data_IF_390547454789
#
_entry.id   IF_390547454789
#
_cell.length_a   1.000
_cell.length_b   1.000
_cell.length_c   1.000
_cell.angle_alpha   90.00
_cell.angle_beta   90.00
_cell.angle_gamma   90.00
#
_symmetry.space_group_name_H-M   'P 1'
#
loop_
_entity.id
_entity.type
_entity.pdbx_description
1 polymer ?
#
# COMPACT_ATOMS: atom_id res chain seq x y z
N UNK A 1 12.60 -9.80 20.61
CA UNK A 1 13.44 -10.87 19.77
C UNK A 1 11.76 -10.93 18.65
N UNK A 2 11.89 -10.22 17.29
CA UNK A 2 10.93 -10.35 16.51
C UNK A 2 9.60 -9.09 16.13
N UNK A 3 10.53 -7.70 15.55
CA UNK A 3 9.99 -6.71 15.01
C UNK A 3 9.93 -6.79 13.38
N UNK A 4 10.21 -8.20 12.97
CA UNK A 4 9.82 -8.02 11.35
C UNK A 4 8.28 -9.15 11.25
N UNK A 5 7.52 -8.67 10.67
CA UNK A 5 6.09 -9.21 10.69
C UNK A 5 6.53 -10.52 9.70
N UNK A 6 5.59 -11.82 10.12
CA UNK A 6 5.88 -12.74 9.08
C UNK A 6 5.04 -12.89 7.42
N UNK A 7 5.94 -12.97 6.97
CA UNK A 7 5.71 -12.79 5.44
C UNK A 7 4.60 -14.34 5.06
N UNK A 8 3.41 -13.97 5.09
CA UNK A 8 2.74 -14.89 4.23
C UNK A 8 2.67 -14.72 2.87
N UNK A 9 2.50 -16.16 2.02
CA UNK A 9 2.79 -16.58 0.61
C UNK A 9 3.96 -15.45 -0.12
N UNK A 10 3.90 -14.82 -1.11
CA UNK A 10 4.54 -14.04 -2.29
C UNK A 10 6.46 -15.38 -2.43
N UNK A 11 6.23 -16.90 -2.23
CA UNK A 11 6.98 -17.44 -2.95
C UNK A 11 7.38 -17.21 -4.08
N UNK A 12 6.68 -16.72 -5.39
CA UNK A 12 7.27 -16.88 -6.67
C UNK A 12 8.05 -15.34 -6.90
N UNK A 13 7.70 -14.34 -6.13
CA UNK A 13 8.48 -12.98 -5.98
C UNK A 13 10.11 -12.93 -4.76
N UNK A 14 9.84 -14.00 -3.71
CA UNK A 14 10.87 -13.89 -3.11
C UNK A 14 12.04 -14.93 -4.10
N UNK A 15 11.54 -16.49 -4.22
CA UNK A 15 12.35 -17.01 -5.33
C UNK A 15 13.16 -16.20 -6.42
N UNK A 16 12.10 -15.24 -6.83
CA UNK A 16 12.62 -14.26 -7.88
C UNK A 16 13.88 -13.41 -7.48
N UNK A 17 13.36 -12.65 -6.24
CA UNK A 17 14.61 -11.85 -5.62
C UNK A 17 15.38 -13.12 -5.38
N UNK A 18 15.33 -13.56 -5.16
CA UNK A 18 17.37 -14.73 -4.82
C UNK A 18 17.50 -15.42 -6.07
N UNK A 19 16.66 -15.61 -7.14
CA UNK A 19 17.29 -15.84 -8.32
C UNK A 19 18.05 -14.81 -8.95
N UNK A 20 17.78 -13.36 -8.94
CA UNK A 20 18.09 -11.92 -9.30
C UNK A 20 19.68 -11.88 -8.78
N UNK A 21 19.45 -12.16 -7.39
CA UNK A 21 20.87 -11.23 -6.07
C UNK A 21 21.66 -12.50 -6.64
N UNK A 22 21.86 -14.01 -6.83
CA UNK A 22 22.48 -14.95 -7.05
C UNK A 22 22.83 -14.59 -8.81
N UNK A 23 22.57 -13.86 -9.44
CA UNK A 23 23.05 -13.19 -11.12
C UNK A 23 24.47 -12.64 -10.87
N UNK A 24 25.52 -13.40 -11.98
CA UNK A 24 27.04 -12.52 -12.18
C UNK A 24 26.84 -11.11 -12.63
N UNK A 25 25.36 -11.11 -13.42
CA UNK A 25 25.36 -9.80 -13.95
C UNK A 25 23.92 -8.97 -13.54
N UNK A 26 22.93 -7.79 -13.77
CA UNK A 26 22.10 -7.41 -13.34
C UNK A 26 21.12 -8.11 -12.11
N UNK A 27 22.20 -8.43 -10.69
CA UNK A 27 21.68 -8.76 -9.98
C UNK A 27 21.55 -8.00 -8.76
N UNK A 28 20.62 -6.85 -8.97
CA UNK A 28 20.54 -6.24 -8.33
C UNK A 28 18.28 -6.11 -8.56
N UNK A 29 17.68 -7.06 -7.29
CA UNK A 29 16.43 -6.58 -7.64
C UNK A 29 15.58 -5.26 -7.29
N UNK A 30 14.48 -4.95 -8.03
CA UNK A 30 14.02 -3.70 -7.75
C UNK A 30 12.37 -4.26 -7.77
N UNK A 31 11.72 -4.20 -6.96
CA UNK A 31 10.29 -4.45 -6.31
C UNK A 31 9.57 -3.33 -7.31
N UNK A 32 9.32 -3.49 -8.10
CA UNK A 32 8.05 -2.51 -8.74
C UNK A 32 6.71 -3.01 -8.13
N UNK A 33 6.00 -2.00 -7.80
CA UNK A 33 4.61 -2.43 -7.71
C UNK A 33 3.76 -0.96 -6.62
N UNK A 34 2.42 -0.92 -6.53
CA UNK A 34 1.74 0.42 -6.11
C UNK A 34 2.15 0.00 -4.62
N UNK A 35 1.50 1.13 -3.97
CA UNK A 35 1.73 1.45 -2.68
C UNK A 35 0.89 0.68 -2.03
N UNK A 36 1.53 0.08 -1.06
CA UNK A 36 0.70 -0.89 0.19
C UNK A 36 0.66 -2.39 -0.41
N UNK A 37 1.15 -2.41 -1.57
CA UNK A 37 1.38 -4.46 -2.10
C UNK A 37 2.43 -5.07 -1.29
N UNK A 38 2.80 -4.70 -0.32
CA UNK A 38 4.14 -5.38 0.32
C UNK A 38 5.61 -5.43 -0.07
N UNK A 39 6.31 -4.43 -0.73
CA UNK A 39 6.85 -4.29 -1.48
C UNK A 39 8.39 -5.02 -0.26
N UNK A 40 8.28 -3.93 0.66
CA UNK A 40 9.10 -3.46 2.25
C UNK A 40 8.85 -4.98 2.68
N UNK A 41 7.71 -5.53 3.24
CA UNK A 41 7.86 -6.60 3.84
C UNK A 41 8.05 -8.12 2.60
N UNK A 42 8.76 -8.25 1.39
CA UNK A 42 9.38 -9.09 0.45
C UNK A 42 10.67 -8.61 1.07
N UNK A 43 11.65 -8.06 1.13
CA UNK A 43 12.58 -7.68 1.75
C UNK A 43 13.05 -8.14 2.72
N UNK A 44 12.34 -7.63 3.68
CA UNK A 44 12.08 -8.11 5.21
C UNK A 44 11.80 -10.12 5.42
N UNK A 45 10.82 -9.86 4.60
CA UNK A 45 10.72 -12.15 4.66
C UNK A 45 12.03 -12.32 3.65
N UNK A 46 12.65 -11.68 3.08
CA UNK A 46 13.72 -12.37 2.40
C UNK A 46 15.12 -12.44 3.70
N UNK A 47 15.15 -11.15 4.22
CA UNK A 47 15.86 -11.44 5.71
C UNK A 47 16.23 -12.54 7.05
N UNK A 48 14.28 -13.06 6.81
CA UNK A 48 14.01 -13.53 7.43
C UNK A 48 14.20 -15.31 7.29
N UNK A 49 14.24 -15.06 5.93
CA UNK A 49 14.20 -16.38 5.15
C UNK A 49 15.76 -17.17 5.40
N UNK A 50 17.02 -16.31 5.60
CA UNK A 50 18.36 -15.97 5.09
C UNK A 50 18.47 -16.40 6.89
N UNK A 51 18.08 -15.96 7.93
CA UNK A 51 18.19 -16.06 9.14
C UNK A 51 17.64 -17.76 9.24
N UNK A 52 16.32 -17.98 8.83
CA UNK A 52 16.29 -19.60 9.12
C UNK A 52 16.81 -20.66 7.95
N UNK A 53 17.71 -20.32 7.76
CA UNK A 53 18.44 -21.01 6.53
C UNK A 53 17.49 -21.24 5.15
N UNK A 54 16.59 -20.84 4.84
CA UNK A 54 15.65 -21.28 4.31
C UNK A 54 16.13 -20.68 2.89
N UNK A 55 17.34 -20.52 2.21
CA UNK A 55 17.95 -19.81 1.39
C UNK A 55 19.02 -20.92 0.54
N UNK A 56 19.25 -20.84 -0.73
CA UNK A 56 20.33 -21.63 -1.31
C UNK A 56 21.67 -20.94 -0.57
N UNK A 57 22.81 -22.10 -0.07
CA UNK A 57 23.95 -21.77 0.66
C UNK A 57 24.77 -20.59 0.46
N UNK A 58 24.93 -20.48 -1.11
CA UNK A 58 25.20 -18.75 -1.44
C UNK A 58 24.78 -17.96 -1.39
N UNK A 59 23.86 -17.54 -0.73
CA UNK A 59 23.09 -16.37 0.54
C UNK A 59 23.19 -17.02 2.05
N UNK A 60 23.45 -17.42 2.44
CA UNK A 60 23.74 -18.14 3.94
C UNK A 60 23.96 -17.17 4.80
N UNK A 61 25.19 -16.63 4.49
CA UNK A 61 26.23 -15.63 4.97
C UNK A 61 25.25 -14.48 4.65
N UNK A 62 24.38 -13.72 4.10
CA UNK A 62 23.88 -12.62 3.72
C UNK A 62 23.09 -12.18 4.69
N UNK A 63 23.66 -10.53 4.85
CA UNK A 63 22.93 -9.35 5.56
C UNK A 63 22.35 -8.68 4.84
N UNK A 64 21.26 -8.68 5.36
CA UNK A 64 20.56 -7.59 4.25
C UNK A 64 20.59 -6.02 5.59
N UNK A 65 21.07 -5.00 4.95
CA UNK A 65 21.03 -3.77 5.36
C UNK A 65 19.81 -2.93 4.92
N UNK A 66 18.78 -2.23 5.40
CA UNK A 66 17.85 -1.50 5.52
C UNK A 66 18.40 0.02 5.83
N UNK A 67 18.51 0.81 4.58
CA UNK A 67 18.98 2.28 4.54
C UNK A 67 17.90 3.19 4.99
N UNK A 68 18.11 3.86 6.21
CA UNK A 68 17.11 4.95 6.36
C UNK A 68 17.44 6.12 6.07
N UNK A 69 16.98 7.03 5.28
CA UNK A 69 17.60 8.16 4.43
C UNK A 69 16.87 9.31 5.38
N UNK A 70 16.32 9.32 6.38
CA UNK A 70 16.22 10.28 7.26
C UNK A 70 17.29 10.54 8.50
N UNK A 71 17.84 9.58 8.51
CA UNK A 71 18.98 9.20 9.73
C UNK A 71 20.12 9.77 8.87
N UNK A 72 20.30 9.74 7.64
CA UNK A 72 21.28 10.40 6.99
C UNK A 72 21.21 11.90 6.45
N UNK A 73 19.94 12.60 6.56
CA UNK A 73 19.88 14.18 6.44
C UNK A 73 19.62 14.58 7.86
N UNK A 74 19.51 13.58 8.98
CA UNK A 74 19.27 14.46 10.46
C UNK A 74 20.62 15.00 10.50
N UNK A 75 20.84 16.21 11.31
CA UNK A 75 22.11 16.92 11.22
C UNK A 75 23.16 17.07 10.58
N UNK A 76 22.19 16.84 8.93
CA UNK A 76 23.12 17.79 7.85
C UNK A 76 22.57 19.39 7.64
N UNK A 77 23.62 20.22 7.41
CA UNK A 77 22.86 21.33 6.96
C UNK A 77 23.19 22.20 5.62
N UNK A 78 23.73 20.97 5.17
CA UNK A 78 23.98 21.23 3.38
C UNK A 78 24.32 19.98 2.54
N UNK A 79 24.13 19.79 1.83
CA UNK A 79 24.04 18.78 0.57
C UNK A 79 25.29 17.87 0.52
N UNK A 80 26.32 18.50 0.65
CA UNK A 80 27.86 18.03 0.78
C UNK A 80 27.91 16.88 1.84
N UNK A 81 27.26 17.03 2.96
CA UNK A 81 27.61 16.48 4.01
C UNK A 81 26.71 15.09 4.41
N UNK A 82 25.77 15.18 3.34
CA UNK A 82 24.80 13.80 3.12
C UNK A 82 25.67 13.16 2.27
N UNK A 83 26.19 13.37 1.01
CA UNK A 83 26.92 12.67 -0.43
C UNK A 83 27.88 12.02 0.43
N UNK A 84 28.98 12.64 1.74
CA UNK A 84 30.03 12.31 2.61
C UNK A 84 29.51 11.10 3.44
N UNK A 85 28.37 11.24 4.06
CA UNK A 85 28.34 10.30 4.85
C UNK A 85 27.57 9.10 4.33
N UNK A 86 26.97 9.07 2.95
CA UNK A 86 26.67 7.69 2.18
C UNK A 86 28.08 7.35 1.49
N UNK A 87 28.84 8.09 0.68
CA UNK A 87 29.54 7.31 0.20
C UNK A 87 30.71 6.87 1.47
N UNK A 88 30.96 7.56 2.93
CA UNK A 88 30.95 6.50 3.64
C UNK A 88 30.62 4.89 3.98
N UNK A 89 29.30 5.02 4.27
CA UNK A 89 28.49 3.74 4.00
C UNK A 89 28.84 2.79 3.17
N UNK A 90 28.55 3.32 1.31
CA UNK A 90 28.90 2.74 0.64
C UNK A 90 30.31 2.06 0.44
N UNK A 91 31.22 3.15 1.12
CA UNK A 91 32.68 2.22 1.18
C UNK A 91 32.90 1.12 2.51
N UNK A 92 32.18 1.03 3.41
CA UNK A 92 32.44 -0.25 4.11
C UNK A 92 31.00 -1.25 3.64
N UNK A 93 30.13 -1.07 3.07
CA UNK A 93 29.61 -2.22 2.08
C UNK A 93 30.43 -2.72 0.92
N UNK A 94 31.04 -1.93 0.35
CA UNK A 94 32.22 -2.74 -0.28
C UNK A 94 33.17 -3.68 0.06
N UNK A 95 33.44 -3.27 1.39
CA UNK A 95 34.50 -4.25 2.36
C UNK A 95 33.89 -5.82 2.15
N UNK A 96 32.77 -5.32 2.23
CA UNK A 96 31.60 -6.85 2.41
C UNK A 96 30.98 -7.16 1.53
N UNK A 97 31.42 -8.57 0.54
CA UNK A 97 30.80 -9.29 0.21
C UNK A 97 29.56 -9.81 -0.15
N UNK A 98 28.97 -9.94 1.43
CA UNK A 98 27.79 -10.49 1.67
C UNK A 98 27.03 -9.54 2.17
N UNK A 99 27.17 -8.27 1.78
CA UNK A 99 25.70 -7.42 2.36
C UNK A 99 25.05 -7.13 1.03
N UNK A 100 23.84 -6.62 1.07
CA UNK A 100 22.89 -6.37 0.90
C UNK A 100 22.24 -5.24 1.02
N UNK A 101 22.45 -4.09 0.72
CA UNK A 101 21.46 -2.96 0.84
C UNK A 101 20.38 -2.82 0.03
N UNK A 102 19.04 -2.83 1.62
CA UNK A 102 18.02 -2.43 0.99
C UNK A 102 17.48 -0.99 1.07
N UNK A 103 17.21 -0.31 0.08
CA UNK A 103 16.83 0.68 -0.24
C UNK A 103 14.75 1.13 -0.90
N UNK A 104 14.72 1.60 0.47
CA UNK A 104 12.61 1.28 0.12
C UNK A 104 12.88 2.80 -0.75
N UNK A 105 11.90 3.16 -1.45
CA UNK A 105 11.34 4.08 -2.18
C UNK A 105 12.84 4.69 -3.25
N UNK A 106 13.53 3.96 -3.47
CA UNK A 106 15.19 4.41 -4.27
C UNK A 106 14.89 5.18 -5.16
N UNK A 107 13.65 5.61 -5.74
CA UNK A 107 13.46 6.63 -6.51
C UNK A 107 13.70 8.50 -6.06
N UNK A 108 13.37 8.16 -4.28
CA UNK A 108 13.29 9.28 -4.06
C UNK A 108 15.17 9.99 -4.04
N UNK A 109 15.71 8.75 -3.84
CA UNK A 109 17.56 9.27 -4.16
C UNK A 109 17.91 9.36 -5.26
N UNK A 110 17.34 9.06 -6.32
CA UNK A 110 17.83 9.20 -7.88
C UNK A 110 17.15 10.12 -8.70
N UNK A 111 15.74 10.74 -8.18
CA UNK A 111 15.12 11.29 -8.96
C UNK A 111 14.49 12.55 -8.76
N UNK A 112 15.11 13.14 -8.07
CA UNK A 112 14.71 14.15 -7.27
C UNK A 112 15.03 15.64 -7.50
N UNK A 113 16.69 15.62 -9.09
CA UNK A 113 16.80 16.60 -9.61
C UNK A 113 16.01 17.30 -10.43
N UNK A 114 14.80 17.35 -11.03
CA UNK A 114 14.27 17.87 -12.11
C UNK A 114 13.25 18.84 -11.42
N UNK A 115 12.65 18.95 -10.29
CA UNK A 115 11.52 19.40 -10.32
C UNK A 115 11.43 20.49 -9.25
N UNK A 116 11.89 20.18 -8.20
CA UNK A 116 12.00 21.13 -6.76
C UNK A 116 13.48 20.95 -6.46
N UNK A 117 14.20 21.96 -6.21
CA UNK A 117 15.03 22.18 -5.50
C UNK A 117 15.45 21.77 -4.57
N UNK A 118 14.91 20.74 -3.81
CA UNK A 118 15.56 20.50 -2.36
C UNK A 118 16.04 18.71 -1.75
N UNK A 119 15.85 18.14 -2.98
CA UNK A 119 16.23 16.48 -2.77
C UNK A 119 17.39 16.26 -3.24
N UNK A 120 17.86 15.29 -2.59
CA UNK A 120 19.55 15.34 -3.19
C UNK A 120 19.81 13.56 -4.31
N UNK A 121 20.16 14.52 -5.25
CA UNK A 121 20.50 13.23 -6.52
C UNK A 121 22.07 12.52 -6.19
N UNK A 122 21.52 11.06 -5.62
CA UNK A 122 22.86 10.60 -4.90
C UNK A 122 23.33 9.12 -6.11
N UNK A 123 22.18 9.38 -7.21
CA UNK A 123 22.49 8.27 -8.17
C UNK A 123 24.07 8.02 -8.57
N UNK A 124 24.28 9.51 -8.66
CA UNK A 124 25.95 9.44 -9.34
C UNK A 124 27.26 8.44 -8.37
N UNK A 125 26.24 8.70 -7.03
CA UNK A 125 27.59 8.03 -6.17
C UNK A 125 27.12 6.74 -6.07
N UNK A 126 25.69 5.62 -6.96
CA UNK A 126 25.77 4.06 -6.47
C UNK A 126 25.87 3.91 -7.99
N UNK A 127 26.17 4.36 -9.24
CA UNK A 127 25.97 3.92 -10.87
C UNK A 127 27.85 3.36 -10.57
N UNK A 128 28.92 4.25 -10.04
CA UNK A 128 30.25 3.46 -10.51
C UNK A 128 29.61 2.00 -9.64
N UNK A 129 29.23 1.99 -8.51
CA UNK A 129 29.46 0.76 -7.29
C UNK A 129 28.45 -0.70 -8.00
N UNK A 130 27.31 -0.14 -8.51
CA UNK A 130 26.42 -1.24 -9.31
C UNK A 130 27.33 -1.55 -10.66
N UNK A 131 27.95 -0.44 -10.79
CA UNK A 131 28.85 -0.93 -12.26
C UNK A 131 30.00 -2.06 -12.25
N UNK A 132 30.39 -1.66 -11.07
CA UNK A 132 31.54 -2.73 -10.60
C UNK A 132 31.10 -4.29 -10.01
N UNK A 133 29.97 -4.15 -9.80
CA UNK A 133 29.15 -5.66 -8.85
C UNK A 133 29.50 -5.45 -7.83
N UNK A 134 30.09 -4.47 -7.06
CA UNK A 134 30.92 -5.24 -5.76
C UNK A 134 30.28 -5.16 -4.66
N UNK A 135 28.82 -4.40 -4.71
CA UNK A 135 27.83 -4.58 -3.91
C UNK A 135 26.27 -4.27 -4.81
N UNK A 136 25.65 -5.37 -3.52
CA UNK A 136 24.19 -5.98 -4.33
C UNK A 136 22.87 -5.19 -3.67
N UNK A 137 22.14 -4.79 -4.53
CA UNK A 137 21.17 -3.83 -3.72
C UNK A 137 19.83 -4.30 -3.94
N UNK A 138 18.74 -4.25 -3.17
CA UNK A 138 17.40 -4.62 -3.30
C UNK A 138 16.78 -2.56 -3.17
N UNK A 139 16.04 -2.51 -4.33
CA UNK A 139 15.33 -1.33 -4.66
C UNK A 139 13.68 -1.49 -4.56
N UNK A 140 13.11 -1.00 -3.49
CA UNK A 140 11.25 -0.41 -4.06
C UNK A 140 11.02 0.60 -4.16
N UNK A 141 10.20 0.71 -5.90
CA UNK A 141 8.90 1.77 -6.14
C UNK A 141 7.99 1.47 -6.60
N UNK A 142 7.78 2.45 -7.22
CA UNK A 142 5.98 2.55 -7.22
C UNK A 142 6.38 2.39 -9.17
N UNK A 143 5.45 1.71 -9.99
CA UNK A 143 5.29 1.82 -11.10
C UNK A 143 5.51 3.05 -11.94
N UNK A 144 4.54 4.04 -11.51
CA UNK A 144 4.70 5.51 -12.29
C UNK A 144 6.08 6.37 -11.44
N UNK A 145 6.76 5.89 -10.85
CA UNK A 145 8.20 5.96 -10.54
C UNK A 145 9.28 5.68 -11.50
N UNK A 146 9.05 4.01 -11.28
CA UNK A 146 9.71 3.52 -12.41
C UNK A 146 9.71 4.25 -13.94
N UNK A 147 8.94 4.28 -14.35
CA UNK A 147 8.82 4.64 -15.97
C UNK A 147 8.88 5.75 -15.87
N UNK A 148 8.59 6.86 -14.92
CA UNK A 148 9.31 8.33 -14.96
C UNK A 148 10.53 8.50 -14.69
N UNK A 149 11.36 8.02 -14.06
CA UNK A 149 12.79 8.39 -13.73
C UNK A 149 13.63 7.30 -13.71
N UNK A 150 13.59 5.79 -13.26
CA UNK A 150 14.54 4.74 -13.73
C UNK A 150 14.63 4.75 -14.78
N UNK A 151 13.63 3.76 -15.70
CA UNK A 151 13.45 3.31 -17.03
C UNK A 151 14.43 4.54 -17.86
N UNK A 152 14.20 5.89 -17.56
CA UNK A 152 14.71 6.56 -18.40
C UNK A 152 16.10 6.88 -18.26
N UNK A 153 16.73 6.19 -17.06
CA UNK A 153 17.85 6.39 -16.94
C UNK A 153 19.06 5.08 -16.99
N UNK A 154 19.29 5.02 -18.19
CA UNK A 154 19.78 3.55 -18.93
C UNK A 154 20.98 3.13 -18.25
N UNK A 155 21.83 4.01 -17.42
CA UNK A 155 23.16 3.41 -16.59
C UNK A 155 22.32 2.45 -15.24
N UNK A 156 21.09 3.24 -14.46
CA UNK A 156 20.31 2.22 -13.95
C UNK A 156 19.81 0.97 -14.15
N UNK A 157 19.18 1.20 -15.17
CA UNK A 157 17.74 0.31 -16.10
C UNK A 157 18.68 -0.92 -16.06
N UNK A 158 19.94 -0.88 -16.80
CA UNK A 158 20.85 -2.05 -16.95
C UNK A 158 21.59 -2.68 -16.05
N UNK A 159 21.47 -2.31 -14.92
CA UNK A 159 21.98 -2.71 -13.79
C UNK A 159 21.05 -3.47 -12.57
N UNK A 160 19.83 -2.85 -12.30
CA UNK A 160 18.77 -3.65 -11.81
C UNK A 160 17.71 -4.81 -13.23
N UNK A 161 17.19 -5.30 -12.13
CA UNK A 161 16.32 -5.99 -12.61
C UNK A 161 14.76 -5.81 -12.00
N UNK A 162 13.71 -5.55 -13.36
CA UNK A 162 12.26 -5.43 -12.36
C UNK A 162 11.50 -6.69 -11.95
N UNK A 163 10.95 -6.46 -10.97
CA UNK A 163 10.34 -7.82 -10.24
C UNK A 163 8.85 -7.07 -10.53
N UNK A 164 7.92 -7.33 -10.72
CA UNK A 164 6.83 -6.82 -10.62
C UNK A 164 6.39 -7.48 -9.39
N UNK A 165 5.59 -6.80 -8.50
CA UNK A 165 4.76 -6.91 -7.34
C UNK A 165 3.77 -6.39 -7.59
N UNK A 166 2.53 -7.25 -7.73
CA UNK A 166 1.60 -7.36 -8.23
C UNK A 166 0.44 -7.21 -6.99
N UNK A 167 -1.13 -6.41 -6.55
CA UNK A 167 -1.80 -6.72 -5.47
C UNK A 167 -2.59 -8.13 -5.27
N UNK A 168 -2.38 -8.93 -4.07
CA UNK A 168 -2.68 -9.64 -4.20
C UNK A 168 -4.32 -9.93 -4.19
N UNK A 169 -4.41 -11.45 -4.67
CA UNK A 169 -6.55 -11.73 -4.73
C UNK A 169 -6.89 -11.29 -3.27
N UNK A 170 -8.16 -11.41 -3.20
CA UNK A 170 -8.53 -11.33 -1.94
C UNK A 170 -8.21 -12.49 -1.08
N UNK A 171 -8.36 -14.17 -1.91
CA UNK A 171 -8.12 -15.02 -1.14
C UNK A 171 -6.87 -15.28 -0.65
N UNK A 172 -5.95 -14.81 -1.44
CA UNK A 172 -4.63 -14.57 -0.74
C UNK A 172 -4.52 -13.63 0.42
N UNK A 173 -5.02 -12.65 0.21
CA UNK A 173 -5.45 -11.70 0.94
C UNK A 173 -5.64 -11.92 2.57
N UNK A 174 -6.78 -12.77 2.48
CA UNK A 174 -7.51 -13.44 3.41
C UNK A 174 -6.43 -14.15 4.39
N UNK A 175 -5.71 -14.98 3.64
CA UNK A 175 -4.78 -15.97 3.88
C UNK A 175 -3.21 -15.06 4.58
N UNK A 176 -3.30 -13.76 4.27
CA UNK A 176 -2.43 -12.95 4.63
C UNK A 176 -2.45 -12.39 6.04
N UNK A 177 -3.75 -12.25 5.92
CA UNK A 177 -4.70 -11.33 7.09
C UNK A 177 -4.70 -12.55 8.46
N UNK A 178 -5.29 -13.69 7.48
CA UNK A 178 -5.51 -14.56 9.03
C UNK A 178 -3.87 -15.14 9.50
N UNK A 179 -2.41 -15.52 8.91
CA UNK A 179 -1.62 -15.66 9.86
C UNK A 179 -1.02 -14.02 10.17
N UNK A 180 -1.41 -13.19 10.06
CA UNK A 180 -1.06 -11.67 10.70
C UNK A 180 -1.95 -11.72 12.06
N UNK A 181 -3.26 -12.23 11.92
CA UNK A 181 -4.44 -12.10 12.84
C UNK A 181 -3.89 -12.40 14.18
N UNK A 182 -2.79 -13.25 14.96
CA UNK A 182 -2.79 -13.64 15.76
C UNK A 182 -2.43 -12.60 16.60
N UNK A 183 -1.21 -12.02 16.30
CA UNK A 183 -0.75 -11.13 16.66
C UNK A 183 -1.77 -9.17 16.91
N UNK A 184 -2.36 -9.03 15.99
CA UNK A 184 -3.88 -8.48 16.12
C UNK A 184 -4.36 -8.40 17.20
N UNK A 185 -5.35 -9.92 17.32
CA UNK A 185 -6.00 -10.86 18.44
C UNK A 185 -5.21 -10.40 19.69
N UNK A 186 -3.48 -10.63 19.64
CA UNK A 186 -2.87 -10.40 21.21
C UNK A 186 -2.95 -9.04 21.53
N UNK A 187 -2.76 -7.72 20.60
CA UNK A 187 -2.33 -6.71 20.52
C UNK A 187 -3.66 -5.90 20.98
N UNK A 188 -4.93 -6.10 20.43
CA UNK A 188 -6.32 -5.53 20.59
C UNK A 188 -6.87 -6.38 21.62
N UNK A 189 -6.81 -7.18 22.27
CA UNK A 189 -7.41 -8.31 23.19
C UNK A 189 -8.74 -8.40 22.86
N UNK A 190 -8.58 -8.72 21.51
CA UNK A 190 -10.05 -9.34 20.60
C UNK A 190 -10.01 -10.69 20.08
N UNK A 191 -10.67 -10.74 19.56
CA UNK A 191 -10.64 -12.23 18.50
C UNK A 191 -11.54 -11.97 17.11
N UNK A 192 -10.87 -12.17 15.80
CA UNK A 192 -11.71 -11.45 14.78
C UNK A 192 -12.47 -13.17 13.87
N UNK A 193 -13.80 -12.80 13.98
CA UNK A 193 -14.62 -13.78 13.41
C UNK A 193 -14.14 -13.94 12.09
N UNK A 194 -13.80 -15.45 11.34
CA UNK A 194 -13.59 -15.31 9.78
C UNK A 194 -14.38 -14.80 8.75
N UNK A 195 -15.47 -14.52 8.87
CA UNK A 195 -16.28 -13.67 8.30
C UNK A 195 -16.00 -12.43 8.48
N UNK A 196 -16.04 -12.12 9.69
CA UNK A 196 -14.95 -10.42 9.54
C UNK A 196 -13.75 -10.48 8.99
N UNK A 197 -12.81 -11.29 9.10
CA UNK A 197 -11.86 -11.31 8.07
C UNK A 197 -11.86 -11.10 6.57
N UNK A 198 -12.89 -11.91 6.17
CA UNK A 198 -13.12 -12.10 4.21
C UNK A 198 -13.97 -10.60 3.96
N UNK A 199 -14.98 -10.31 4.67
CA UNK A 199 -15.88 -8.76 4.87
C UNK A 199 -14.64 -7.58 4.68
N UNK A 200 -13.88 -7.52 5.66
CA UNK A 200 -12.47 -6.66 5.68
C UNK A 200 -11.85 -6.07 4.29
N UNK A 201 -11.73 -7.91 3.79
CA UNK A 201 -10.86 -7.45 2.32
C UNK A 201 -11.57 -7.19 1.42
N UNK A 202 -13.03 -8.01 1.34
CA UNK A 202 -14.20 -7.82 0.15
C UNK A 202 -14.55 -6.36 0.17
N UNK A 203 -14.75 -5.55 1.57
CA UNK A 203 -15.58 -4.18 1.51
C UNK A 203 -14.01 -3.27 1.31
N UNK A 204 -13.06 -3.57 1.58
CA UNK A 204 -12.08 -2.80 1.42
C UNK A 204 -11.97 -2.99 -0.31
N UNK A 205 -11.92 -3.82 -0.67
CA UNK A 205 -11.41 -3.54 -2.42
C UNK A 205 -12.78 -2.52 -2.89
N UNK A 206 -14.03 -3.06 -2.51
CA UNK A 206 -14.97 -1.99 -3.03
C UNK A 206 -15.16 -1.06 -2.57
N UNK A 207 -15.00 -0.50 -1.33
CA UNK A 207 -15.31 0.74 -0.92
C UNK A 207 -14.12 1.59 -0.72
N UNK A 208 -12.67 0.98 -0.98
CA UNK A 208 -11.33 1.86 -0.47
C UNK A 208 -10.47 1.71 -1.84
N UNK A 209 -11.13 2.89 -2.71
CA UNK A 209 -10.39 2.23 -4.41
C UNK A 209 -9.12 2.94 -4.53
N UNK A 210 -8.60 4.11 -3.63
CA UNK A 210 -7.33 5.12 -3.43
C UNK A 210 -6.37 3.96 -3.02
N UNK A 211 -6.42 2.85 -2.46
CA UNK A 211 -5.55 2.35 -1.81
C UNK A 211 -5.20 0.69 -2.62
N UNK A 212 -4.66 0.19 -1.90
CA UNK A 212 -3.96 -1.49 -2.52
C UNK A 212 -4.03 -2.49 -1.25
N UNK A 213 -4.79 -3.71 -1.54
CA UNK A 213 -4.50 -4.81 -0.93
C UNK A 213 -2.39 -5.34 -0.99
N UNK A 214 -2.15 -6.11 0.26
CA UNK A 214 -3.03 -6.38 1.18
C UNK A 214 -2.57 -5.31 2.76
N UNK A 215 -2.06 -3.77 2.52
CA UNK A 215 -2.66 -2.75 3.17
C UNK A 215 -3.71 -2.13 3.46
N UNK A 216 -4.37 -1.79 2.59
CA UNK A 216 -5.73 -1.19 3.12
C UNK A 216 -6.88 -2.38 4.05
N UNK A 217 -6.53 -3.68 4.31
CA UNK A 217 -7.60 -4.64 4.26
C UNK A 217 -6.62 -4.76 5.78
N UNK A 218 -5.50 -5.00 5.63
CA UNK A 218 -4.73 -4.99 7.18
C UNK A 218 -5.39 -3.31 8.21
N UNK A 219 -5.06 -2.22 7.23
CA UNK A 219 -5.72 -1.03 8.01
C UNK A 219 -6.72 -1.50 8.92
N UNK A 220 -7.75 -1.77 7.99
CA UNK A 220 -9.41 -2.50 8.44
C UNK A 220 -9.39 -2.95 10.10
N UNK A 221 -8.71 -4.39 9.74
CA UNK A 221 -8.84 -4.91 10.60
C UNK A 221 -7.65 -4.39 12.05
N UNK A 222 -6.79 -3.84 11.67
CA UNK A 222 -5.94 -3.19 13.10
C UNK A 222 -7.39 -1.93 13.73
N UNK A 223 -7.34 -1.01 12.97
CA UNK A 223 -8.99 -0.18 13.58
C UNK A 223 -9.83 -0.92 13.92
N UNK A 224 -10.48 -2.18 13.39
CA UNK A 224 -11.67 -2.17 14.02
C UNK A 224 -11.30 -2.82 15.15
N UNK A 225 -9.88 -3.41 15.52
CA UNK A 225 -9.52 -3.81 17.18
C UNK A 225 -9.02 -3.01 17.74
N UNK A 226 -8.83 -1.59 17.60
CA UNK A 226 -8.70 -0.36 18.06
C UNK A 226 -9.99 0.10 18.79
N UNK A 227 -11.15 0.20 17.99
CA UNK A 227 -12.20 0.69 18.29
C UNK A 227 -12.33 -0.28 19.25
N UNK A 228 -12.80 -1.93 19.54
CA UNK A 228 -13.54 -2.57 20.10
C UNK A 228 -12.56 -2.23 21.80
N UNK A 229 -11.11 -1.62 21.48
CA UNK A 229 -10.94 -1.62 22.82
C UNK A 229 -11.27 -0.01 23.81
N UNK A 230 -11.40 0.90 22.38
CA UNK A 230 -11.93 2.35 22.87
C UNK A 230 -13.21 2.56 23.82
N UNK A 231 -14.06 1.21 23.23
CA UNK A 231 -15.58 1.53 24.05
C UNK A 231 -15.47 1.20 25.11
N UNK A 232 -16.13 1.76 26.14
CA UNK A 232 -16.36 1.60 27.52
C UNK A 232 -16.33 0.55 28.22
N UNK A 233 -15.64 -0.25 29.32
CA UNK A 233 -15.27 -1.83 29.87
C UNK A 233 -16.60 -2.73 29.40
N UNK A 234 -18.14 -1.97 29.60
CA UNK A 234 -18.78 -2.39 30.06
C UNK A 234 -19.52 -2.73 28.32
N UNK A 235 -18.65 -2.30 27.38
CA UNK A 235 -19.29 -2.17 25.88
C UNK A 235 -18.81 -3.13 25.02
N UNK A 236 -17.41 -3.17 25.85
CA UNK A 236 -16.14 -3.79 24.83
C UNK A 236 -16.28 -5.49 24.96
N UNK A 237 -16.68 -5.11 23.12
CA UNK A 237 -16.31 -6.14 22.84
C UNK A 237 -15.34 -7.49 22.07
N UNK A 238 -15.06 -8.75 23.14
CA UNK A 238 -14.26 -9.49 22.93
C UNK A 238 -14.01 -10.02 21.86
N UNK A 239 -15.05 -10.28 20.03
CA UNK A 239 -15.04 -10.74 19.52
C UNK A 239 -15.36 -9.53 18.03
N UNK A 240 -15.00 -9.11 16.83
CA UNK A 240 -15.00 -8.42 15.83
C UNK A 240 -16.17 -8.91 14.66
N UNK A 241 -16.68 -8.29 14.45
CA UNK A 241 -17.87 -9.23 13.43
C UNK A 241 -18.00 -8.38 12.46
N UNK A 242 -18.91 -8.86 11.41
CA UNK A 242 -18.74 -8.37 9.81
C UNK A 242 -19.54 -6.54 10.47
N UNK A 243 -20.21 -6.56 11.10
CA UNK A 243 -21.02 -4.91 11.61
C UNK A 243 -19.88 -4.25 11.47
N UNK A 244 -18.76 -4.34 12.25
CA UNK A 244 -17.47 -3.33 13.35
C UNK A 244 -16.85 -3.02 12.14
N UNK A 245 -16.32 -4.28 11.27
CA UNK A 245 -15.80 -4.21 9.70
C UNK A 245 -16.30 -3.40 8.69
N UNK A 246 -18.21 -3.10 8.78
CA UNK A 246 -18.61 -2.09 7.88
C UNK A 246 -18.71 -0.40 8.22
N UNK A 247 -18.69 -0.79 9.52
CA UNK A 247 -18.42 0.69 10.05
C UNK A 247 -17.16 1.28 9.94
N UNK A 248 -16.43 0.66 9.92
CA UNK A 248 -15.01 0.83 9.91
C UNK A 248 -14.75 1.18 8.40
N UNK A 249 -15.03 0.78 7.31
CA UNK A 249 -14.88 0.65 6.11
C UNK A 249 -15.67 1.89 5.74
N UNK A 250 -16.85 1.84 6.66
CA UNK A 250 -17.79 3.64 5.87
C UNK A 250 -17.07 4.45 6.56
N UNK A 251 -16.72 4.37 7.57
CA UNK A 251 -16.02 5.40 7.90
C UNK A 251 -14.38 5.95 7.44
N UNK A 252 -13.66 5.00 6.81
CA UNK A 252 -12.65 5.41 5.66
C UNK A 252 -13.18 5.83 4.48
N UNK A 253 -13.63 5.23 3.93
CA UNK A 253 -14.14 5.23 2.74
C UNK A 253 -15.02 6.81 2.62
N UNK A 254 -15.56 7.24 4.11
CA UNK A 254 -16.20 8.41 4.41
C UNK A 254 -17.78 8.50 3.62
N UNK A 255 -18.44 7.32 3.50
CA UNK A 255 -19.97 7.00 2.98
C UNK A 255 -20.57 6.95 4.74
N UNK A 256 -21.26 7.35 4.64
CA UNK A 256 -22.56 7.95 5.57
C UNK A 256 -23.02 6.37 6.66
N UNK A 257 -22.80 6.26 7.51
CA UNK A 257 -23.07 4.82 8.06
C UNK A 257 -24.30 4.20 7.78
N UNK A 258 -25.62 5.11 7.63
CA UNK A 258 -27.15 4.79 7.26
C UNK A 258 -26.89 4.04 6.19
N UNK A 259 -26.54 4.07 5.22
CA UNK A 259 -26.45 3.43 3.71
C UNK A 259 -26.39 2.23 3.17
N UNK A 260 -26.00 1.28 4.36
CA UNK A 260 -25.66 0.07 4.52
C UNK A 260 -26.77 -1.17 5.30
N UNK A 261 -27.82 -0.59 5.70
CA UNK A 261 -28.94 -1.66 6.38
C UNK A 261 -30.27 -1.04 6.18
N UNK A 262 -31.29 -1.24 5.36
CA UNK A 262 -32.56 -1.42 5.44
C UNK A 262 -32.82 0.60 5.24
N UNK A 263 -32.56 1.15 5.36
CA UNK A 263 -33.13 2.26 5.09
C UNK A 263 -33.13 3.54 4.00
N UNK A 264 -32.69 2.71 3.28
CA UNK A 264 -32.01 3.05 1.82
C UNK A 264 -33.39 3.24 0.87
N UNK A 265 -34.53 2.14 0.95
CA UNK A 265 -35.54 1.74 0.91
C UNK A 265 -36.39 3.38 0.72
N UNK A 266 -36.89 3.39 2.63
CA UNK A 266 -37.63 4.56 2.58
C UNK A 266 -37.22 6.23 2.65
N UNK A 267 -36.10 5.99 2.43
CA UNK A 267 -35.05 7.46 2.23
C UNK A 267 -35.85 7.77 0.79
N UNK A 268 -35.37 6.80 -0.48
CA UNK A 268 -35.29 6.81 -1.87
C UNK A 268 -37.02 6.71 -2.04
N UNK A 269 -37.72 6.19 -1.21
CA UNK A 269 -39.23 6.65 -1.87
C UNK A 269 -39.55 8.03 -1.67
N UNK A 270 -39.44 8.40 -0.14
CA UNK A 270 -39.58 9.78 0.04
C UNK A 270 -39.06 11.15 -0.52
N UNK A 271 -38.11 10.86 -1.31
CA UNK A 271 -36.66 11.65 -1.33
C UNK A 271 -37.42 12.78 -2.45
N UNK A 272 -38.08 12.42 -3.75
CA UNK A 272 -38.79 13.69 -4.55
C UNK A 272 -39.91 13.91 -3.49
N UNK A 273 -40.86 13.46 -2.90
CA UNK A 273 -41.38 14.35 -2.07
C UNK A 273 -40.74 15.31 -1.37
N UNK A 274 -39.77 14.95 -0.26
CA UNK A 274 -38.79 15.90 0.46
C UNK A 274 -38.28 16.95 -0.49
N UNK A 275 -37.84 16.75 -1.70
CA UNK A 275 -37.16 17.96 -2.28
C UNK A 275 -38.36 18.96 -3.26
N UNK A 276 -39.65 18.22 -3.00
CA UNK A 276 -40.83 19.50 -4.13
C UNK A 276 -41.17 20.07 -2.45
N UNK A 277 -40.95 19.49 -1.47
CA UNK A 277 -41.18 20.48 -0.46
C UNK A 277 -40.06 21.79 -0.25
N UNK A 278 -38.67 21.29 -0.63
CA UNK A 278 -37.67 22.53 -0.41
C UNK A 278 -37.69 23.46 -1.78
N UNK A 279 -37.90 22.63 -2.77
CA UNK A 279 -37.67 23.58 -4.27
C UNK A 279 -39.26 23.44 -4.70
N UNK A 280 -39.40 24.26 -5.52
CA UNK A 280 -41.23 24.51 -6.00
C UNK A 280 -40.96 24.91 -7.47
N UNK A 281 -41.56 24.82 -8.17
CA UNK A 281 -41.64 24.78 -9.43
C UNK A 281 -41.16 23.83 -10.45
N UNK A 282 -40.25 23.30 -10.05
CA UNK A 282 -38.97 22.23 -10.71
C UNK A 282 -39.42 20.76 -10.74
N UNK A 283 -40.48 20.07 -10.75
CA UNK A 283 -41.21 19.15 -10.11
C UNK A 283 -40.50 18.02 -11.23
N UNK A 284 -40.75 18.52 -12.82
CA UNK A 284 -39.96 17.92 -13.26
C UNK A 284 -38.34 17.57 -13.43
N UNK A 285 -37.85 18.65 -13.08
CA UNK A 285 -36.20 18.27 -12.51
C UNK A 285 -35.62 17.07 -11.66
N UNK A 286 -36.84 17.67 -10.22
CA UNK A 286 -36.60 16.86 -9.02
C UNK A 286 -36.86 15.19 -9.53
N UNK A 287 -38.05 14.65 -10.64
CA UNK A 287 -38.26 13.36 -10.86
C UNK A 287 -36.93 13.21 -11.64
N UNK A 288 -36.85 13.39 -12.71
CA UNK A 288 -35.52 13.12 -13.37
C UNK A 288 -34.26 12.86 -12.15
N UNK A 289 -34.12 13.66 -11.35
CA UNK A 289 -32.72 13.45 -10.72
C UNK A 289 -33.20 12.22 -9.73
N UNK A 290 -34.64 12.25 -8.97
CA UNK A 290 -34.73 11.15 -8.29
C UNK A 290 -34.87 9.40 -8.74
N UNK A 291 -35.18 9.58 -10.35
CA UNK A 291 -35.14 8.16 -10.89
C UNK A 291 -33.89 7.89 -11.16
N UNK A 292 -32.68 8.82 -11.64
CA UNK A 292 -31.28 8.78 -12.08
C UNK A 292 -30.72 8.27 -10.37
N UNK A 293 -30.97 8.75 -9.32
CA UNK A 293 -31.10 7.93 -7.81
C UNK A 293 -31.10 6.40 -7.80
N UNK A 294 -32.48 6.82 -7.65
CA UNK A 294 -32.89 5.43 -7.80
C UNK A 294 -32.26 4.13 -8.48
N UNK A 295 -32.05 4.69 -9.64
CA UNK A 295 -31.83 3.27 -10.92
C UNK A 295 -29.88 3.09 -10.06
N UNK A 296 -29.07 4.01 -9.99
CA UNK A 296 -27.81 3.99 -9.33
C UNK A 296 -27.62 3.46 -8.39
N UNK A 297 -28.69 3.60 -7.70
CA UNK A 297 -28.76 2.66 -6.28
C UNK A 297 -29.40 1.10 -6.31
N UNK A 298 -30.05 1.06 -7.52
CA UNK A 298 -30.20 -0.16 -7.73
C UNK A 298 -29.15 -1.33 -8.33
N UNK A 299 -28.47 -0.99 -8.80
CA UNK A 299 -27.11 -1.41 -9.36
C UNK A 299 -27.30 -1.43 -11.35
N UNK A 300 -28.50 0.01 -11.36
CA UNK A 300 -28.58 -0.15 -12.77
C UNK A 300 -27.94 0.77 -13.52
N UNK A 301 -26.82 0.80 -13.60
CA UNK A 301 -25.73 2.12 -14.11
C UNK A 301 -24.39 1.44 -14.37
N UNK A 302 -23.54 2.58 -14.90
CA UNK A 302 -22.50 1.91 -15.52
C UNK A 302 -21.33 2.08 -13.79
N UNK A 303 -20.61 1.54 -13.65
CA UNK A 303 -19.53 1.16 -12.58
C UNK A 303 -18.65 2.71 -12.66
N UNK A 304 -18.18 3.13 -14.00
CA UNK A 304 -17.40 3.93 -13.69
C UNK A 304 -18.14 5.49 -14.35
N UNK A 305 -19.12 5.78 -14.01
CA UNK A 305 -19.60 7.26 -14.32
C UNK A 305 -20.41 7.66 -13.80
N UNK A 306 -20.53 9.06 -12.97
CA UNK A 306 -20.75 9.61 -12.25
C UNK A 306 -22.80 8.85 -11.78
N UNK A 307 -23.36 9.04 -10.91
CA UNK A 307 -24.35 8.31 -10.63
C UNK A 307 -25.91 9.31 -11.23
N UNK A 308 -25.38 10.60 -11.75
CA UNK A 308 -26.63 11.59 -12.21
C UNK A 308 -25.27 12.70 -13.38
N UNK A 309 -25.26 13.30 -14.28
CA UNK A 309 -25.16 14.38 -14.81
C UNK A 309 -26.39 14.69 -15.43
N UNK A 310 -26.72 16.44 -14.47
CA UNK A 310 -28.01 16.63 -14.62
C UNK A 310 -27.50 18.11 -15.17
N UNK A 311 -27.04 18.78 -16.25
CA UNK A 311 -26.98 20.64 -16.27
C UNK A 311 -28.59 20.85 -16.41
N UNK A 312 -28.52 21.89 -15.26
CA UNK A 312 -30.07 22.92 -15.04
C UNK A 312 -29.86 23.75 -15.64
N UNK A 313 -30.27 24.33 -17.26
CA UNK A 313 -30.24 25.20 -17.58
C UNK A 313 -31.01 26.49 -17.19
N UNK A 314 -29.74 27.52 -16.32
CA UNK A 314 -30.67 28.76 -15.86
C UNK A 314 -31.40 29.38 -16.56
N UNK A 315 -32.51 29.99 -16.52
CA UNK A 315 -32.92 30.82 -17.49
C UNK A 315 -31.96 32.06 -17.03
N UNK A 316 -31.43 32.68 -17.69
CA UNK A 316 -31.30 34.08 -17.73
C UNK A 316 -32.33 35.07 -17.99
N UNK A 317 -32.28 36.04 -16.80
CA UNK A 317 -33.80 36.83 -16.63
C UNK A 317 -32.66 38.14 -16.24
#
# INVERSE_FOLDING_TARGET
>A
MGGIDPLIGREKELERAIQVLCRRRKNNPLLVGESGVGKTAIAEGLAWRIVQGDVPEVMADCTIYSLDIGSLLAGTKYRGDFEKRFKALLKQLEQDTNSILFIDEIHTIIGAGAASGGQVDAANLIKPLLSSGKIRVIGSTTYQEFSNIFEKDRALARRFQKIDITEPSVEETVQIINGLKPKYEAHHDVRYTAKAVRAAVELAVKYINDRHLPDKAIDVIDEAGARARLMPVSKRKKTVNVADIESVVARIARIPEKSVSQSDRDTLKNLGDRLKMLVFGQDNAIEALTEAIKMSRAGLGHEHKPVAHSCSPGQLA
#
